data_IF_399402990784
#
_entry.id   IF_399402990784
#
_cell.length_a   1.000
_cell.length_b   1.000
_cell.length_c   1.000
_cell.angle_alpha   90.00
_cell.angle_beta   90.00
_cell.angle_gamma   90.00
#
_symmetry.space_group_name_H-M   'P 1'
#
loop_
_entity.id
_entity.type
_entity.pdbx_description
1 polymer ?
#
# COMPACT_ATOMS: atom_id res chain seq x y z
N UNK A 1 -26.24 22.38 -19.02
CA UNK A 1 -25.84 22.08 -18.02
C UNK A 1 -24.01 21.22 -18.10
N UNK A 2 -24.38 20.00 -19.28
CA UNK A 2 -23.45 19.30 -19.12
C UNK A 2 -22.16 20.08 -20.06
N UNK A 3 -22.68 20.71 -20.90
CA UNK A 3 -21.69 21.94 -21.53
C UNK A 3 -20.83 22.45 -20.95
N UNK A 4 -21.77 22.83 -19.49
CA UNK A 4 -20.75 23.76 -18.51
C UNK A 4 -19.71 22.82 -17.75
N UNK A 5 -20.02 22.07 -17.37
CA UNK A 5 -19.54 20.72 -16.46
C UNK A 5 -18.26 20.59 -17.57
N UNK A 6 -18.09 20.36 -18.85
CA UNK A 6 -17.55 19.88 -19.81
C UNK A 6 -16.55 21.21 -19.83
N UNK A 7 -16.83 22.41 -20.01
CA UNK A 7 -16.14 23.63 -20.36
C UNK A 7 -15.10 23.52 -18.48
N UNK A 8 -16.08 23.20 -17.40
CA UNK A 8 -15.34 23.58 -16.27
C UNK A 8 -14.20 21.89 -16.06
N UNK A 9 -13.96 20.73 -16.64
CA UNK A 9 -13.20 19.77 -16.82
C UNK A 9 -11.99 20.23 -17.31
N UNK A 10 -12.07 21.00 -18.56
CA UNK A 10 -11.06 21.84 -19.32
C UNK A 10 -9.86 22.36 -18.48
N UNK A 11 -10.54 23.20 -17.37
CA UNK A 11 -10.25 24.25 -16.69
C UNK A 11 -8.53 24.14 -16.85
N UNK A 12 -7.96 23.00 -16.25
CA UNK A 12 -6.24 23.11 -16.35
C UNK A 12 -5.80 23.21 -17.20
N UNK A 13 -6.39 22.84 -18.58
CA UNK A 13 -5.65 22.82 -20.09
C UNK A 13 -5.73 24.09 -20.57
N UNK A 14 -6.38 24.89 -20.42
CA UNK A 14 -6.87 26.48 -21.10
C UNK A 14 -6.73 27.50 -20.10
N UNK A 15 -6.06 28.92 -20.43
CA UNK A 15 -6.30 29.74 -19.64
C UNK A 15 -7.56 30.67 -19.53
N UNK A 16 -7.37 31.72 -18.46
CA UNK A 16 -8.66 32.15 -18.07
C UNK A 16 -9.26 32.71 -19.16
N UNK A 17 -8.61 33.63 -19.88
CA UNK A 17 -9.36 34.22 -21.00
C UNK A 17 -10.06 33.27 -21.92
N UNK A 18 -9.34 32.20 -22.18
CA UNK A 18 -10.19 31.48 -23.33
C UNK A 18 -11.29 30.45 -22.65
N UNK A 19 -11.14 30.44 -21.51
CA UNK A 19 -12.00 29.53 -20.17
C UNK A 19 -13.39 30.81 -20.51
N UNK A 20 -13.08 32.38 -20.31
CA UNK A 20 -14.46 32.99 -20.37
C UNK A 20 -14.93 33.04 -22.18
N UNK A 21 -14.02 32.97 -22.67
CA UNK A 21 -14.46 33.08 -23.91
C UNK A 21 -15.34 32.40 -24.32
N UNK A 22 -14.83 30.96 -24.35
CA UNK A 22 -15.89 29.96 -24.01
C UNK A 22 -16.85 29.71 -23.17
N UNK A 23 -16.94 30.31 -22.01
CA UNK A 23 -18.16 29.97 -21.05
C UNK A 23 -19.24 31.26 -21.81
N UNK A 24 -18.68 32.40 -22.53
CA UNK A 24 -19.71 33.45 -23.02
C UNK A 24 -20.20 33.01 -24.59
N UNK A 25 -19.44 31.75 -25.10
CA UNK A 25 -20.28 31.45 -26.05
C UNK A 25 -21.42 30.05 -25.93
N UNK A 26 -20.81 29.79 -24.94
CA UNK A 26 -22.70 29.10 -24.43
C UNK A 26 -23.47 29.90 -23.72
N UNK A 27 -23.88 31.11 -23.68
CA UNK A 27 -24.57 31.99 -23.46
C UNK A 27 -24.45 32.32 -22.13
N UNK A 28 -23.26 32.28 -21.92
CA UNK A 28 -23.27 32.51 -20.10
C UNK A 28 -23.02 34.06 -19.95
N UNK A 29 -23.67 34.87 -19.23
CA UNK A 29 -23.66 36.40 -18.40
C UNK A 29 -22.30 36.29 -17.86
N UNK A 30 -21.61 37.57 -17.95
CA UNK A 30 -20.40 38.60 -17.70
C UNK A 30 -20.39 38.02 -16.32
N UNK A 31 -21.49 38.73 -15.31
CA UNK A 31 -21.94 38.02 -13.85
C UNK A 31 -21.26 36.62 -13.18
N UNK A 32 -22.04 36.04 -14.54
CA UNK A 32 -21.92 34.19 -14.00
C UNK A 32 -20.60 33.79 -14.65
N UNK A 33 -19.78 34.12 -15.62
CA UNK A 33 -18.56 33.84 -16.01
C UNK A 33 -17.40 33.98 -15.18
N UNK A 34 -17.50 35.73 -14.39
CA UNK A 34 -16.80 35.91 -13.15
C UNK A 34 -16.92 35.61 -11.99
N UNK A 35 -18.09 34.74 -11.60
CA UNK A 35 -18.30 33.56 -10.70
C UNK A 35 -17.99 32.57 -10.98
N UNK A 36 -18.11 31.74 -11.79
CA UNK A 36 -17.26 30.61 -12.18
C UNK A 36 -15.63 30.52 -12.30
N UNK A 37 -15.56 31.34 -12.55
CA UNK A 37 -13.82 32.14 -12.36
C UNK A 37 -13.69 32.30 -11.46
N UNK A 38 -14.33 32.73 -10.44
CA UNK A 38 -13.97 32.85 -8.94
C UNK A 38 -14.20 31.09 -8.14
N UNK A 39 -14.80 30.80 -8.24
CA UNK A 39 -15.12 29.49 -7.34
C UNK A 39 -14.44 28.21 -8.45
N UNK A 40 -14.29 28.29 -9.58
CA UNK A 40 -13.12 27.20 -10.00
C UNK A 40 -11.90 27.28 -9.96
N UNK A 41 -11.27 28.64 -9.99
CA UNK A 41 -9.67 28.87 -9.87
C UNK A 41 -9.21 28.71 -8.42
N UNK A 42 -10.28 28.50 -7.27
CA UNK A 42 -9.50 28.62 -6.15
C UNK A 42 -9.77 27.16 -5.17
N UNK A 43 -9.72 26.73 -4.19
CA UNK A 43 -9.66 25.49 -3.56
C UNK A 43 -10.07 26.35 -1.96
N UNK A 44 -10.61 25.61 -1.08
CA UNK A 44 -11.25 26.73 0.39
C UNK A 44 -10.88 25.31 1.23
N UNK A 45 -9.72 25.79 2.44
CA UNK A 45 -9.70 24.85 3.41
C UNK A 45 -11.06 24.44 4.11
N UNK A 46 -11.88 23.34 4.45
CA UNK A 46 -12.98 23.19 5.23
C UNK A 46 -12.36 23.05 6.43
N UNK A 47 -13.12 24.90 7.30
CA UNK A 47 -12.37 24.95 8.52
C UNK A 47 -13.78 24.91 9.39
N UNK A 48 -13.71 24.39 11.09
CA UNK A 48 -14.60 24.49 11.90
C UNK A 48 -15.15 25.47 12.49
N UNK A 49 -16.01 26.52 11.55
CA UNK A 49 -16.83 27.72 12.26
C UNK A 49 -17.48 28.36 10.95
N UNK A 50 -17.15 27.45 9.64
CA UNK A 50 -17.61 28.04 8.28
C UNK A 50 -18.52 27.20 7.85
N UNK A 51 -19.26 26.08 7.97
CA UNK A 51 -19.71 25.11 7.57
C UNK A 51 -21.23 25.81 6.88
N UNK A 52 -21.53 26.42 7.37
CA UNK A 52 -22.64 26.99 7.02
C UNK A 52 -22.57 27.77 5.79
N UNK A 53 -22.18 28.63 5.38
CA UNK A 53 -21.96 29.49 4.13
C UNK A 53 -20.29 29.56 3.34
N UNK A 54 -20.24 29.09 2.35
CA UNK A 54 -18.96 29.60 1.77
C UNK A 54 -18.95 30.73 1.08
N UNK A 55 -18.10 31.48 1.42
CA UNK A 55 -17.95 32.78 1.29
C UNK A 55 -16.33 33.51 0.08
N UNK A 56 -17.57 33.59 -1.36
CA UNK A 56 -16.31 33.03 -2.53
C UNK A 56 -15.92 34.75 -2.95
N UNK A 57 -14.92 35.34 -2.75
CA UNK A 57 -14.27 36.43 -3.35
C UNK A 57 -14.65 36.44 -5.11
N UNK A 58 -15.30 37.39 -5.36
CA UNK A 58 -15.87 38.19 -7.01
C UNK A 58 -14.59 38.83 -6.99
N UNK A 59 -13.83 38.58 -8.90
CA UNK A 59 -12.84 39.53 -9.05
C UNK A 59 -13.16 40.52 -10.01
N UNK A 60 -12.88 41.93 -9.49
CA UNK A 60 -12.67 42.98 -10.07
C UNK A 60 -12.34 43.12 -11.73
N UNK A 61 -12.97 43.55 -12.34
CA UNK A 61 -12.45 43.49 -14.03
C UNK A 61 -12.06 45.15 -14.33
N UNK A 62 -10.69 44.74 -14.73
CA UNK A 62 -9.61 45.14 -15.30
C UNK A 62 -8.31 46.28 -14.40
N UNK A 63 -7.04 45.42 -14.24
CA UNK A 63 -6.11 46.44 -13.75
C UNK A 63 -5.06 45.22 -13.87
N UNK A 64 -3.59 45.51 -13.85
CA UNK A 64 -2.52 44.84 -13.40
C UNK A 64 -1.92 44.27 -12.57
N UNK A 65 -2.77 43.98 -11.76
CA UNK A 65 -3.28 43.37 -9.78
C UNK A 65 -3.59 42.25 -10.07
N UNK A 66 -3.71 41.02 -9.41
CA UNK A 66 -4.19 40.20 -8.47
C UNK A 66 -5.54 41.09 -8.65
N UNK A 67 -6.56 40.75 -8.36
CA UNK A 67 -8.22 41.76 -8.38
C UNK A 67 -7.92 41.24 -6.94
N UNK A 68 -8.77 42.68 -6.26
CA UNK A 68 -9.17 42.67 -5.01
C UNK A 68 -11.00 41.98 -4.66
N UNK A 69 -11.24 41.93 -4.13
CA UNK A 69 -12.39 40.76 -3.63
C UNK A 69 -13.65 42.22 -4.01
N UNK A 70 -14.41 42.37 -4.71
CA UNK A 70 -15.37 43.32 -4.95
C UNK A 70 -16.39 42.35 -4.25
N UNK A 71 -16.64 41.44 -2.94
CA UNK A 71 -17.72 41.11 -3.17
C UNK A 71 -18.15 39.25 -2.36
N UNK A 72 -18.91 39.17 -1.73
CA UNK A 72 -18.88 37.59 -1.21
C UNK A 72 -20.07 37.25 -1.36
N UNK A 73 -20.25 36.33 -2.51
CA UNK A 73 -21.29 34.70 -2.35
C UNK A 73 -21.38 33.68 -1.48
N UNK A 74 -22.42 33.72 -0.80
CA UNK A 74 -22.52 33.00 0.32
C UNK A 74 -23.18 31.77 -0.46
N UNK A 75 -22.60 30.42 -0.28
CA UNK A 75 -23.28 29.47 -0.71
C UNK A 75 -23.54 28.63 0.51
N UNK A 76 -24.78 28.48 0.58
CA UNK A 76 -25.60 27.39 1.66
C UNK A 76 -24.87 26.08 1.15
N UNK A 77 -24.50 25.37 2.27
CA UNK A 77 -24.47 23.27 2.25
C UNK A 77 -25.69 23.04 2.33
N UNK A 78 -25.82 21.71 1.99
CA UNK A 78 -26.59 20.74 2.51
C UNK A 78 -26.59 20.36 3.39
N UNK A 79 -27.74 19.76 4.14
CA UNK A 79 -27.13 19.06 5.40
C UNK A 79 -26.51 17.90 5.50
N UNK A 80 -26.50 17.23 4.47
CA UNK A 80 -25.37 16.11 4.06
C UNK A 80 -24.05 16.45 4.04
N UNK A 81 -23.74 17.67 3.17
CA UNK A 81 -22.17 17.94 3.34
C UNK A 81 -21.71 18.68 4.94
N UNK A 82 -22.80 19.39 5.40
CA UNK A 82 -22.41 19.66 6.65
C UNK A 82 -22.14 17.96 7.87
N UNK A 83 -22.67 16.79 7.59
CA UNK A 83 -22.63 15.98 8.45
C UNK A 83 -21.30 15.26 7.84
N UNK A 84 -20.77 15.69 6.53
CA UNK A 84 -19.47 14.89 5.96
C UNK A 84 -18.38 16.11 6.18
N UNK A 85 -18.58 16.89 6.72
CA UNK A 85 -17.66 18.09 7.25
C UNK A 85 -17.22 17.90 9.33
N UNK A 86 -18.56 17.47 9.73
CA UNK A 86 -18.25 16.95 10.54
C UNK A 86 -17.90 15.39 10.92
N UNK A 87 -17.96 14.88 10.29
CA UNK A 87 -17.36 12.98 10.49
C UNK A 87 -16.11 13.34 9.83
N UNK A 88 -15.56 14.70 8.74
CA UNK A 88 -13.78 14.43 8.15
C UNK A 88 -13.22 14.62 9.59
N UNK A 89 -13.87 15.83 10.79
CA UNK A 89 -13.61 16.79 11.55
C UNK A 89 -12.87 15.41 12.96
N UNK A 90 -14.19 14.35 13.11
CA UNK A 90 -14.18 13.40 13.83
C UNK A 90 -13.20 12.52 13.63
N UNK A 91 -12.92 12.00 12.55
CA UNK A 91 -11.24 11.12 12.12
C UNK A 91 -10.10 12.22 12.31
N UNK A 92 -10.40 13.48 12.28
CA UNK A 92 -8.41 14.23 11.89
C UNK A 92 -8.31 14.17 10.63
N UNK A 93 -9.10 14.25 9.49
CA UNK A 93 -8.70 14.32 8.37
C UNK A 93 -9.22 15.50 7.50
N UNK A 94 -10.08 16.49 8.65
CA UNK A 94 -10.73 17.65 7.63
C UNK A 94 -9.30 18.56 7.29
N UNK A 95 -8.38 18.70 8.36
CA UNK A 95 -7.00 19.58 7.70
C UNK A 95 -6.75 19.00 6.07
N UNK A 96 -7.06 17.63 6.27
CA UNK A 96 -6.09 17.68 4.71
C UNK A 96 -7.49 17.48 3.46
N UNK A 97 -8.15 18.56 3.48
CA UNK A 97 -9.24 18.54 2.86
C UNK A 97 -9.61 19.73 2.01
N UNK A 98 -9.82 20.28 1.11
CA UNK A 98 -9.89 21.20 0.51
C UNK A 98 -11.35 21.31 -0.43
N UNK A 99 -12.40 22.10 -0.49
CA UNK A 99 -13.18 22.23 -1.45
C UNK A 99 -13.11 22.88 -2.51
N UNK A 100 -12.82 21.96 -3.69
CA UNK A 100 -12.81 22.34 -5.34
C UNK A 100 -14.14 22.06 -5.76
N UNK A 101 -14.77 23.32 -6.37
CA UNK A 101 -15.79 23.23 -7.15
C UNK A 101 -15.05 22.93 -8.42
N UNK A 102 -13.91 22.65 -9.24
CA UNK A 102 -13.82 22.35 -10.44
C UNK A 102 -13.31 21.08 -10.27
N UNK A 103 -13.48 20.07 -9.35
CA UNK A 103 -13.45 18.57 -9.56
C UNK A 103 -14.82 18.15 -10.09
N UNK A 104 -15.04 18.47 -11.38
CA UNK A 104 -16.11 17.87 -12.16
C UNK A 104 -15.93 16.25 -12.80
N UNK A 105 -15.68 15.15 -12.22
CA UNK A 105 -15.19 13.82 -12.67
C UNK A 105 -16.45 13.46 -13.67
N UNK A 106 -15.37 13.44 -14.84
CA UNK A 106 -16.33 12.87 -16.83
C UNK A 106 -16.86 11.66 -16.39
N UNK A 107 -17.49 10.97 -15.23
CA UNK A 107 -18.04 9.77 -15.44
C UNK A 107 -19.60 10.44 -14.92
N UNK A 108 -20.51 10.33 -16.14
CA UNK A 108 -22.09 10.51 -15.70
C UNK A 108 -22.58 9.62 -14.47
N UNK A 109 -21.91 8.96 -14.12
CA UNK A 109 -22.84 7.42 -13.22
C UNK A 109 -22.14 8.47 -11.72
N UNK A 110 -21.61 9.49 -11.43
CA UNK A 110 -21.72 10.13 -10.22
C UNK A 110 -23.01 10.88 -9.37
N UNK A 111 -23.95 10.92 -8.28
CA UNK A 111 -25.00 11.23 -8.04
C UNK A 111 -24.60 12.39 -7.20
N UNK A 112 -23.62 12.73 -6.56
CA UNK A 112 -23.26 13.43 -5.48
C UNK A 112 -22.20 13.93 -5.40
N UNK A 113 -21.34 14.25 -3.81
CA UNK A 113 -20.07 14.04 -3.57
C UNK A 113 -19.26 13.43 -4.63
N UNK A 114 -18.26 13.70 -5.33
CA UNK A 114 -16.75 13.57 -5.71
C UNK A 114 -15.58 14.13 -5.11
N UNK A 115 -14.61 13.25 -5.03
CA UNK A 115 -13.13 13.49 -4.44
C UNK A 115 -11.69 13.07 -5.10
N UNK A 116 -11.05 13.79 -5.18
CA UNK A 116 -9.54 13.23 -5.51
C UNK A 116 -8.68 13.24 -4.24
N UNK A 117 -7.71 12.30 -4.26
CA UNK A 117 -6.63 12.64 -3.37
C UNK A 117 -5.12 13.12 -4.29
N UNK A 118 -4.82 14.43 -4.08
CA UNK A 118 -3.58 14.65 -4.95
C UNK A 118 -2.31 14.19 -4.02
N UNK A 119 -1.09 13.88 -4.82
CA UNK A 119 -0.17 13.94 -4.00
C UNK A 119 0.44 15.70 -4.97
N UNK A 120 1.36 16.41 -3.92
CA UNK A 120 1.57 17.95 -3.61
C UNK A 120 0.76 18.30 -4.85
N UNK A 121 -0.56 18.33 -4.68
CA UNK A 121 -1.22 19.18 -5.27
C UNK A 121 -1.24 18.68 -7.10
N UNK A 122 -0.43 18.46 -7.73
CA UNK A 122 -0.18 18.14 -8.83
C UNK A 122 -0.78 16.90 -9.18
N UNK A 123 -0.48 15.60 -8.43
CA UNK A 123 -0.82 14.26 -9.41
C UNK A 123 -2.10 13.56 -8.80
N UNK A 124 -3.36 13.32 -9.12
CA UNK A 124 -4.38 12.28 -8.30
C UNK A 124 -3.99 11.13 -8.27
N UNK A 125 -3.66 10.44 -7.11
CA UNK A 125 -3.40 9.37 -6.88
C UNK A 125 -4.38 8.36 -6.97
N UNK A 126 -6.00 9.23 -6.30
CA UNK A 126 -6.92 8.05 -5.88
C UNK A 126 -8.04 9.44 -6.17
N UNK A 127 -9.50 8.96 -6.40
CA UNK A 127 -10.54 9.41 -6.58
C UNK A 127 -11.87 8.62 -6.54
N UNK A 128 -12.58 9.02 -6.31
CA UNK A 128 -14.22 8.55 -5.91
C UNK A 128 -15.31 9.71 -5.77
N UNK A 129 -16.11 8.64 -5.49
CA UNK A 129 -17.72 9.52 -4.53
C UNK A 129 -18.72 8.69 -5.07
N UNK A 130 -19.91 9.34 -4.83
CA UNK A 130 -21.62 8.95 -4.60
C UNK A 130 -21.85 8.29 -5.94
N UNK A 131 -22.74 7.02 -5.72
CA UNK A 131 -23.13 6.93 -7.41
C UNK A 131 -24.24 5.98 -7.19
N UNK A 132 -25.50 6.07 -6.93
CA UNK A 132 -26.51 6.00 -6.04
C UNK A 132 -27.06 5.04 -7.26
N UNK A 133 -26.90 5.40 -8.14
CA UNK A 133 -27.73 4.72 -9.66
C UNK A 133 -27.31 3.64 -10.32
N UNK A 134 -26.10 3.48 -9.79
CA UNK A 134 -25.19 2.84 -10.68
C UNK A 134 -25.59 1.44 -10.76
N UNK A 135 -26.10 0.68 -9.96
CA UNK A 135 -26.24 -0.56 -9.27
C UNK A 135 -27.46 -0.73 -10.23
N UNK A 136 -28.55 -0.40 -10.05
CA UNK A 136 -29.93 -0.05 -10.68
C UNK A 136 -29.65 -0.21 -11.80
N UNK A 137 -29.06 0.87 -12.75
CA UNK A 137 -28.45 0.69 -14.39
C UNK A 137 -28.17 -0.73 -14.66
N UNK A 138 -27.57 -1.56 -13.83
CA UNK A 138 -27.30 -2.93 -14.37
C UNK A 138 -28.65 -4.36 -13.75
N UNK A 139 -29.50 -3.81 -13.52
CA UNK A 139 -30.29 -4.82 -13.01
C UNK A 139 -30.69 -5.20 -11.82
N UNK A 140 -29.44 -4.71 -10.74
CA UNK A 140 -29.56 -4.87 -9.12
C UNK A 140 -31.05 -3.79 -8.95
N UNK A 141 -31.03 -3.91 -7.51
CA UNK A 141 -32.03 -3.04 -6.72
C UNK A 141 -31.37 -1.99 -6.58
N UNK A 142 -32.16 -0.66 -6.44
CA UNK A 142 -31.64 0.71 -5.86
C UNK A 142 -30.95 0.18 -5.05
N UNK A 143 -29.77 0.98 -4.76
CA UNK A 143 -28.66 0.76 -3.89
C UNK A 143 -27.62 2.09 -4.19
N UNK A 144 -27.62 2.62 -2.73
CA UNK A 144 -27.02 3.84 -2.63
C UNK A 144 -25.71 3.45 -2.64
N UNK A 145 -23.99 4.09 -2.84
CA UNK A 145 -23.05 3.51 -2.93
C UNK A 145 -22.00 4.72 -3.29
N UNK A 146 -20.69 4.26 -2.40
CA UNK A 146 -19.88 5.56 -2.34
C UNK A 146 -18.62 4.47 -2.42
N UNK A 147 -17.79 4.99 -3.62
CA UNK A 147 -16.27 4.25 -3.34
C UNK A 147 -15.19 5.27 -3.89
N UNK A 148 -14.02 4.77 -3.95
CA UNK A 148 -12.79 5.06 -4.20
C UNK A 148 -11.85 4.30 -5.31
N UNK A 149 -11.24 4.32 -6.49
CA UNK A 149 -10.41 3.51 -7.42
C UNK A 149 -8.93 4.26 -6.59
N UNK A 150 -7.93 3.32 -6.98
CA UNK A 150 -6.64 4.06 -6.35
C UNK A 150 -5.61 2.79 -7.66
N UNK A 151 -4.68 3.89 -8.29
CA UNK A 151 -4.13 3.25 -9.32
C UNK A 151 -3.01 2.99 -8.44
N UNK A 152 -2.13 1.55 -8.90
CA UNK A 152 -0.68 0.90 -7.81
C UNK A 152 0.48 1.42 -8.92
N UNK A 153 -0.06 1.79 -10.10
CA UNK A 153 0.89 2.25 -11.26
C UNK A 153 1.34 3.89 -10.65
N UNK A 154 0.45 4.56 -10.31
CA UNK A 154 0.66 5.70 -9.87
C UNK A 154 1.21 5.91 -9.20
N UNK A 155 0.34 5.40 -8.02
CA UNK A 155 0.98 5.42 -6.41
C UNK A 155 2.86 5.09 -6.46
N UNK A 156 3.24 3.96 -7.43
CA UNK A 156 4.60 3.45 -7.10
C UNK A 156 5.48 4.55 -8.10
N UNK A 157 5.06 5.16 -8.96
CA UNK A 157 5.73 6.33 -9.00
C UNK A 157 5.87 7.20 -8.74
N UNK A 158 4.57 7.87 -8.03
CA UNK A 158 5.03 9.09 -7.06
C UNK A 158 5.57 8.05 -5.74
N UNK A 159 5.67 7.29 -5.63
CA UNK A 159 6.67 6.79 -4.23
C UNK A 159 8.46 6.61 -5.21
N UNK A 160 8.54 6.13 -5.80
CA UNK A 160 9.61 6.10 -6.73
C UNK A 160 10.06 8.02 -6.81
N UNK A 161 9.47 8.95 -7.16
CA UNK A 161 9.78 10.40 -7.60
C UNK A 161 9.93 11.06 -6.43
N UNK A 162 9.83 10.47 -5.27
CA UNK A 162 9.55 10.81 -3.66
C UNK A 162 10.91 10.35 -3.14
N UNK A 163 11.36 9.20 -3.44
CA UNK A 163 12.76 8.21 -2.48
C UNK A 163 11.75 7.50 -1.00
N UNK A 164 10.50 7.29 -1.21
CA UNK A 164 9.98 6.80 -0.23
C UNK A 164 9.42 5.58 -0.73
N UNK A 165 9.80 4.85 -1.74
CA UNK A 165 9.66 3.24 -2.36
C UNK A 165 11.11 3.03 -1.65
N UNK A 166 10.56 1.62 -0.87
CA UNK A 166 11.80 1.01 0.00
C UNK A 166 12.53 0.25 -0.22
N UNK A 167 13.52 0.62 -0.41
CA UNK A 167 15.10 -0.75 -1.43
C UNK A 167 15.84 -1.87 -0.50
N UNK A 168 15.99 -3.10 -1.00
CA UNK A 168 17.02 -4.18 -0.93
C UNK A 168 16.00 -4.77 0.27
N UNK A 169 17.07 -4.95 1.24
CA UNK A 169 16.31 -5.35 2.27
C UNK A 169 14.96 -5.15 3.11
N UNK A 170 14.81 -3.97 3.04
CA UNK A 170 13.80 -3.23 3.26
C UNK A 170 12.58 -3.88 2.97
N UNK A 171 12.76 -3.62 1.68
CA UNK A 171 11.26 -3.74 0.18
C UNK A 171 11.42 -5.34 0.50
N UNK A 172 12.61 -6.36 0.65
CA UNK A 172 11.88 -7.84 1.07
C UNK A 172 11.72 -7.71 2.36
N UNK A 173 11.38 -7.41 3.02
CA UNK A 173 11.07 -7.52 4.38
C UNK A 173 9.15 -6.53 4.38
N UNK A 174 9.26 -5.79 3.81
CA UNK A 174 8.24 -5.26 3.39
C UNK A 174 6.75 -6.12 2.99
N UNK A 175 7.78 -6.65 1.78
CA UNK A 175 7.14 -7.77 0.99
C UNK A 175 6.92 -9.50 1.21
N UNK A 176 7.71 -8.99 2.45
CA UNK A 176 7.73 -10.66 3.19
C UNK A 176 7.03 -10.64 4.94
N UNK A 177 6.10 -9.54 4.69
CA UNK A 177 4.97 -9.80 6.08
C UNK A 177 3.97 -11.15 5.61
N UNK A 178 3.29 -11.69 6.39
CA UNK A 178 2.96 -12.79 6.67
C UNK A 178 1.28 -12.27 5.78
N UNK A 179 0.49 -12.73 4.82
CA UNK A 179 1.46 -14.67 4.43
C UNK A 179 2.19 -14.81 3.32
N UNK A 180 2.97 -13.42 2.56
CA UNK A 180 3.39 -13.34 1.43
C UNK A 180 4.98 -13.40 1.23
N UNK A 181 5.51 -14.56 2.11
CA UNK A 181 6.82 -14.49 2.26
C UNK A 181 8.37 -14.48 0.79
N UNK A 182 8.41 -13.79 0.62
CA UNK A 182 9.74 -13.40 -0.84
C UNK A 182 11.03 -13.45 -0.08
N UNK A 183 10.81 -13.02 1.23
CA UNK A 183 12.08 -13.58 1.25
C UNK A 183 12.36 -14.43 1.90
N UNK A 184 13.33 -15.77 1.92
CA UNK A 184 13.76 -17.04 2.43
C UNK A 184 13.89 -16.86 4.10
N UNK A 185 13.35 -17.43 5.29
CA UNK A 185 13.84 -17.19 6.70
C UNK A 185 15.25 -18.35 6.70
N UNK A 186 15.16 -19.31 5.84
CA UNK A 186 16.49 -20.34 5.58
C UNK A 186 16.87 -20.64 4.48
N UNK A 187 18.05 -20.64 3.75
CA UNK A 187 18.55 -21.23 2.91
C UNK A 187 19.72 -22.26 3.44
N UNK A 188 19.29 -23.37 2.89
CA UNK A 188 19.99 -24.64 3.05
C UNK A 188 21.00 -24.92 1.92
N UNK A 189 22.42 -25.53 2.75
CA UNK A 189 23.42 -25.25 1.76
C UNK A 189 24.22 -26.45 1.98
N UNK A 190 25.05 -27.39 1.35
CA UNK A 190 25.46 -28.61 1.80
C UNK A 190 27.30 -28.19 2.41
N UNK A 191 27.69 -28.65 2.81
CA UNK A 191 29.04 -27.94 3.35
C UNK A 191 29.99 -29.62 3.92
N UNK A 192 30.22 -30.66 3.04
CA UNK A 192 30.91 -31.61 3.81
C UNK A 192 32.62 -31.67 3.31
N UNK A 193 33.52 -31.49 4.35
CA UNK A 193 34.90 -31.67 4.35
C UNK A 193 35.54 -32.62 3.31
N UNK A 194 35.21 -33.76 3.54
CA UNK A 194 35.82 -35.12 2.54
C UNK A 194 34.80 -35.24 1.47
N UNK A 195 35.16 -35.78 0.10
CA UNK A 195 33.89 -36.46 -0.87
C UNK A 195 32.34 -37.36 -0.58
N UNK A 196 32.46 -38.10 0.37
CA UNK A 196 31.81 -38.26 1.02
C UNK A 196 31.00 -37.79 2.38
N UNK A 197 31.00 -37.16 2.58
CA UNK A 197 30.41 -35.80 3.76
C UNK A 197 29.74 -35.10 2.80
N UNK A 198 30.04 -35.05 1.82
CA UNK A 198 29.83 -33.75 0.63
C UNK A 198 28.51 -34.44 0.04
N UNK A 199 28.79 -35.48 -0.26
CA UNK A 199 27.48 -36.27 -1.06
C UNK A 199 26.58 -36.89 0.35
N UNK A 200 26.57 -36.63 1.63
CA UNK A 200 26.14 -37.23 2.31
C UNK A 200 24.87 -35.97 2.87
N UNK A 201 25.93 -34.61 2.97
CA UNK A 201 25.29 -33.34 2.96
C UNK A 201 24.37 -32.96 1.76
N UNK A 202 24.40 -32.71 0.92
CA UNK A 202 23.66 -32.36 -0.61
C UNK A 202 22.66 -33.82 -0.18
N UNK A 203 22.48 -34.91 0.02
CA UNK A 203 21.41 -35.58 0.05
C UNK A 203 20.85 -35.54 1.16
N UNK A 204 20.82 -34.92 1.99
CA UNK A 204 19.92 -33.82 3.74
C UNK A 204 19.80 -32.75 3.35
N UNK A 205 20.04 -32.33 2.34
CA UNK A 205 19.30 -30.89 1.69
C UNK A 205 18.09 -31.05 1.45
N UNK A 206 17.88 -31.39 0.99
CA UNK A 206 16.19 -31.78 0.27
C UNK A 206 15.16 -31.99 1.60
N UNK A 207 15.55 -33.64 2.14
CA UNK A 207 14.58 -33.70 2.73
C UNK A 207 14.57 -32.41 4.39
N UNK A 208 15.72 -32.16 4.53
CA UNK A 208 15.54 -30.79 5.73
C UNK A 208 14.76 -29.73 5.10
N UNK A 209 15.20 -29.12 4.03
CA UNK A 209 14.16 -27.89 3.38
C UNK A 209 12.80 -28.79 3.65
N UNK A 210 12.25 -29.86 3.62
CA UNK A 210 10.89 -30.33 3.15
C UNK A 210 10.72 -30.20 4.86
N UNK A 211 10.98 -30.99 6.05
CA UNK A 211 11.15 -30.78 7.17
C UNK A 211 10.55 -29.29 7.97
N UNK A 212 11.48 -27.80 7.49
CA UNK A 212 11.66 -26.42 8.02
C UNK A 212 10.27 -26.18 7.45
N UNK A 213 10.05 -26.50 6.31
CA UNK A 213 8.40 -25.73 5.79
C UNK A 213 7.64 -26.98 6.15
N UNK A 214 7.74 -27.87 6.93
CA UNK A 214 6.24 -28.38 7.77
C UNK A 214 6.50 -27.96 9.23
N UNK A 215 7.12 -27.36 9.56
CA UNK A 215 7.22 -27.07 10.82
C UNK A 215 7.32 -28.62 11.80
N UNK A 216 7.46 -28.17 13.42
CA UNK A 216 7.13 -29.38 13.92
C UNK A 216 5.92 -29.24 15.01
N UNK A 217 5.19 -29.98 14.94
CA UNK A 217 4.01 -29.47 15.91
C UNK A 217 4.32 -29.99 17.23
N UNK A 218 3.11 -29.08 18.70
CA UNK A 218 4.14 -29.05 19.37
C UNK A 218 3.84 -30.12 20.61
N UNK A 219 4.01 -30.80 21.71
CA UNK A 219 3.76 -32.03 22.37
C UNK A 219 2.19 -31.63 22.70
N UNK A 220 1.60 -30.50 23.02
CA UNK A 220 0.44 -29.98 23.61
C UNK A 220 -0.66 -30.32 22.80
N UNK A 221 -0.16 -29.65 21.52
CA UNK A 221 -1.11 -29.83 20.53
C UNK A 221 -1.43 -31.59 20.28
N UNK A 222 -0.31 -32.43 20.12
CA UNK A 222 -0.52 -33.79 19.75
C UNK A 222 -1.26 -34.45 20.85
N UNK A 223 -1.14 -34.04 22.36
CA UNK A 223 -1.86 -35.03 22.85
C UNK A 223 -2.95 -34.33 23.33
N UNK A 224 -3.79 -34.17 22.46
CA UNK A 224 -5.12 -33.69 22.52
C UNK A 224 -6.09 -33.79 21.06
N UNK A 225 -6.72 -34.82 21.26
CA UNK A 225 -7.19 -35.13 20.48
C UNK A 225 -9.11 -34.43 19.29
N UNK A 226 -9.35 -33.61 19.95
CA UNK A 226 -9.89 -32.16 19.89
C UNK A 226 -9.80 -31.00 19.63
N UNK A 227 -8.32 -31.50 18.98
CA UNK A 227 -7.31 -29.99 18.24
C UNK A 227 -7.81 -29.73 16.99
N UNK A 228 -7.65 -28.17 16.49
CA UNK A 228 -7.93 -27.97 14.61
C UNK A 228 -6.85 -27.77 14.43
N UNK A 229 -6.62 -27.69 13.21
CA UNK A 229 -5.34 -27.32 12.25
C UNK A 229 -4.91 -25.61 12.44
N UNK A 230 -5.52 -25.08 12.58
CA UNK A 230 -5.22 -23.87 13.04
C UNK A 230 -5.87 -23.26 14.54
N UNK A 231 -5.21 -24.18 15.23
CA UNK A 231 -5.19 -23.61 16.54
C UNK A 231 -3.77 -22.68 16.89
N UNK A 232 -3.73 -21.82 17.54
CA UNK A 232 -2.91 -20.90 17.59
C UNK A 232 -1.33 -21.57 18.29
N UNK A 233 -1.64 -22.35 19.30
CA UNK A 233 -0.42 -23.63 20.06
C UNK A 233 0.15 -24.79 19.07
N UNK A 234 -0.76 -24.99 17.67
CA UNK A 234 -0.13 -25.98 17.17
C UNK A 234 1.20 -26.27 17.01
N UNK A 235 2.19 -25.05 16.42
CA UNK A 235 4.00 -24.70 16.95
C UNK A 235 4.24 -23.94 17.61
N UNK A 236 3.71 -24.20 18.82
CA UNK A 236 3.78 -23.12 19.87
C UNK A 236 5.42 -23.28 20.34
N UNK A 237 6.38 -22.69 20.31
CA UNK A 237 7.49 -23.14 21.04
C UNK A 237 8.05 -22.95 22.51
N UNK A 238 7.24 -23.07 22.98
CA UNK A 238 7.03 -23.01 24.61
C UNK A 238 6.62 -24.96 25.19
N UNK A 239 6.03 -25.63 24.14
CA UNK A 239 5.70 -27.07 23.96
C UNK A 239 6.65 -27.96 23.00
N UNK A 240 7.97 -27.52 22.76
CA UNK A 240 8.60 -28.38 22.26
C UNK A 240 8.26 -28.17 20.41
N UNK A 241 7.40 -27.20 19.92
CA UNK A 241 7.11 -27.31 18.61
C UNK A 241 7.89 -26.49 17.94
N UNK A 242 7.88 -26.55 16.69
CA UNK A 242 8.38 -25.21 15.95
C UNK A 242 7.80 -24.61 14.60
N UNK A 243 7.29 -23.62 14.33
CA UNK A 243 6.69 -23.07 13.13
C UNK A 243 6.96 -23.69 12.01
N UNK A 244 6.43 -23.29 10.76
CA UNK A 244 6.68 -23.60 9.44
C UNK A 244 7.59 -22.65 9.07
N UNK A 245 8.39 -22.67 7.80
CA UNK A 245 9.50 -21.58 7.98
C UNK A 245 9.71 -21.40 6.28
N UNK A 246 9.86 -20.46 5.67
CA UNK A 246 10.28 -20.60 4.49
C UNK A 246 11.40 -20.72 4.00
N UNK A 247 11.75 -22.04 3.98
CA UNK A 247 13.03 -22.54 3.62
C UNK A 247 13.16 -22.81 2.23
N UNK A 248 14.53 -22.19 1.25
CA UNK A 248 14.78 -22.23 0.41
C UNK A 248 16.68 -23.15 0.57
N UNK A 249 16.69 -23.94 -1.03
CA UNK A 249 18.22 -24.22 -0.93
C UNK A 249 18.68 -24.19 -2.34
N UNK A 250 19.90 -23.73 -2.59
CA UNK A 250 20.34 -24.01 -4.58
C UNK A 250 20.15 -25.07 -4.94
N UNK A 251 19.66 -24.63 -6.24
CA UNK A 251 19.63 -25.52 -7.54
C UNK A 251 20.73 -25.54 -8.29
N UNK A 252 22.24 -24.81 -7.98
CA UNK A 252 23.65 -24.51 -8.56
C UNK A 252 23.77 -26.14 -7.91
N UNK A 253 24.86 -26.32 -9.48
CA UNK A 253 25.58 -27.72 -9.35
C UNK A 253 26.93 -27.57 -8.59
N UNK A 254 27.39 -26.22 -8.24
CA UNK A 254 28.44 -26.12 -7.26
C UNK A 254 28.47 -26.64 -5.93
N UNK A 255 29.49 -27.19 -5.38
CA UNK A 255 29.37 -27.56 -4.27
C UNK A 255 30.85 -26.57 -3.47
N UNK A 256 31.04 -25.57 -3.91
CA UNK A 256 31.57 -24.53 -3.23
C UNK A 256 30.61 -23.64 -2.67
N UNK A 257 31.70 -23.90 -1.07
CA UNK A 257 30.39 -22.91 0.30
C UNK A 257 30.30 -21.61 0.03
N UNK A 258 31.31 -20.69 -0.42
CA UNK A 258 31.17 -19.36 -0.64
C UNK A 258 30.59 -18.96 -2.05
N UNK A 259 30.39 -19.94 -2.75
CA UNK A 259 29.34 -19.53 -4.23
C UNK A 259 27.93 -19.78 -3.75
N UNK A 260 27.82 -21.03 -2.96
CA UNK A 260 26.18 -20.99 -2.28
C UNK A 260 26.53 -20.07 -1.30
N UNK A 261 26.98 -19.52 -0.49
CA UNK A 261 26.37 -18.64 0.38
C UNK A 261 26.05 -17.14 -0.30
N UNK A 262 26.83 -16.74 -1.40
CA UNK A 262 26.55 -15.59 -2.25
C UNK A 262 25.54 -15.96 -2.65
N UNK A 263 25.00 -17.07 -3.32
CA UNK A 263 23.48 -17.43 -3.93
C UNK A 263 22.66 -17.19 -2.95
N UNK A 264 23.05 -17.60 -1.57
CA UNK A 264 21.78 -17.29 -0.40
C UNK A 264 21.57 -15.55 -0.17
N UNK A 265 22.94 -15.37 0.04
CA UNK A 265 22.73 -13.59 0.28
C UNK A 265 22.10 -13.19 -0.96
N UNK A 266 22.06 -13.48 -2.63
CA UNK A 266 21.51 -13.01 -3.36
C UNK A 266 19.94 -13.23 -3.53
N UNK A 267 19.47 -14.39 -3.02
CA UNK A 267 18.10 -14.68 -2.55
C UNK A 267 17.44 -13.45 -1.78
N UNK A 268 18.19 -12.84 -0.86
CA UNK A 268 18.08 -12.09 -0.14
C UNK A 268 17.74 -13.05 1.71
N UNK A 269 18.37 -14.19 1.79
CA UNK A 269 17.95 -14.79 2.59
C UNK A 269 18.48 -14.68 4.21
N UNK A 270 17.31 -14.74 5.11
CA UNK A 270 17.58 -14.04 6.79
C UNK A 270 18.51 -14.90 7.23
N UNK A 271 18.43 -16.07 7.00
CA UNK A 271 19.79 -17.30 7.42
C UNK A 271 20.40 -18.33 6.44
N UNK A 272 21.41 -18.82 6.55
CA UNK A 272 22.20 -19.72 5.79
C UNK A 272 22.26 -20.75 7.47
N UNK A 273 21.66 -21.84 6.44
CA UNK A 273 22.00 -23.11 7.05
C UNK A 273 23.01 -24.12 6.31
N UNK A 274 24.20 -24.33 6.91
CA UNK A 274 24.87 -24.90 6.28
C UNK A 274 25.27 -26.14 6.82
N UNK A 275 24.87 -27.49 6.23
CA UNK A 275 24.89 -29.37 6.32
C UNK A 275 26.19 -29.46 6.48
N UNK A 276 26.82 -29.82 7.58
CA UNK A 276 28.27 -30.37 7.62
C UNK A 276 27.77 -31.79 7.78
N UNK A 277 26.73 -32.46 7.86
CA UNK A 277 26.89 -34.15 7.93
C UNK A 277 25.50 -34.37 8.38
N UNK A 278 25.45 -35.83 8.29
CA UNK A 278 23.37 -36.13 8.80
C UNK A 278 23.09 -35.67 10.30
N UNK A 279 23.66 -35.28 11.06
CA UNK A 279 23.25 -35.01 12.48
C UNK A 279 23.40 -33.40 12.58
N UNK A 280 23.78 -32.57 12.22
CA UNK A 280 24.21 -31.43 12.50
C UNK A 280 24.68 -30.30 11.26
N UNK A 281 23.92 -29.20 11.69
CA UNK A 281 24.31 -27.91 11.16
C UNK A 281 24.91 -26.67 11.68
N UNK A 282 25.19 -25.89 11.09
CA UNK A 282 25.87 -24.25 11.33
C UNK A 282 25.10 -23.22 10.60
N UNK A 283 24.37 -22.89 11.67
CA UNK A 283 23.65 -21.83 11.23
C UNK A 283 24.65 -20.56 11.04
N UNK A 284 24.15 -19.71 9.78
CA UNK A 284 24.87 -18.18 9.79
C UNK A 284 23.71 -17.07 9.53
N UNK A 285 24.03 -16.12 10.06
CA UNK A 285 22.89 -15.10 9.99
C UNK A 285 23.32 -14.19 8.94
N UNK A 286 22.62 -13.92 7.76
CA UNK A 286 22.81 -13.02 6.65
C UNK A 286 22.31 -11.92 6.35
N UNK A 287 21.63 -11.20 7.69
CA UNK A 287 20.91 -10.35 7.76
C UNK A 287 22.17 -9.07 8.23
N UNK A 288 23.22 -9.50 9.20
CA UNK A 288 24.19 -8.99 9.54
C UNK A 288 25.72 -9.43 9.02
N UNK A 289 26.69 -8.48 9.12
CA UNK A 289 28.07 -8.53 9.02
C UNK A 289 28.66 -9.42 10.06
N UNK A 290 28.22 -10.07 10.85
CA UNK A 290 28.75 -10.44 12.03
C UNK A 290 28.98 -12.23 11.76
N UNK A 291 29.96 -12.65 12.02
CA UNK A 291 30.63 -13.90 11.97
C UNK A 291 29.89 -14.57 13.18
N UNK A 292 28.65 -14.62 13.14
CA UNK A 292 27.38 -14.87 14.40
C UNK A 292 27.09 -16.50 13.27
N UNK A 293 27.98 -17.55 13.52
CA UNK A 293 27.90 -18.97 13.35
C UNK A 293 27.38 -20.02 14.73
N UNK A 294 26.86 -20.75 14.59
CA UNK A 294 26.37 -21.87 15.85
C UNK A 294 25.99 -23.02 14.68
N UNK A 295 26.44 -24.27 15.91
CA UNK A 295 26.45 -25.46 15.76
C UNK A 295 25.09 -25.91 16.10
N UNK A 296 24.36 -26.33 15.60
CA UNK A 296 23.28 -26.85 15.98
C UNK A 296 22.87 -27.93 15.34
N UNK A 297 22.34 -29.00 16.40
CA UNK A 297 21.74 -30.35 15.95
C UNK A 297 20.23 -30.49 14.79
N UNK A 298 20.25 -31.01 13.61
CA UNK A 298 19.22 -30.62 13.35
C UNK A 298 18.05 -31.20 13.74
N UNK A 299 17.92 -32.00 14.98
CA UNK A 299 16.41 -32.23 15.62
C UNK A 299 16.12 -31.00 16.13
N UNK A 300 17.15 -30.10 16.46
CA UNK A 300 16.74 -28.77 17.49
C UNK A 300 16.64 -27.20 16.40
N UNK A 301 17.05 -27.60 14.88
CA UNK A 301 17.13 -26.74 13.90
C UNK A 301 15.82 -25.80 14.07
N UNK A 302 15.02 -26.27 13.91
CA UNK A 302 13.17 -25.82 13.46
C UNK A 302 13.11 -24.63 14.67
N UNK A 303 13.18 -25.20 16.00
CA UNK A 303 13.28 -24.30 16.94
C UNK A 303 14.17 -23.05 17.11
N UNK A 304 15.39 -23.09 17.34
CA UNK A 304 16.50 -22.40 17.17
C UNK A 304 16.10 -21.31 16.02
N UNK A 305 15.75 -21.67 15.08
CA UNK A 305 15.36 -20.76 13.41
C UNK A 305 14.70 -19.67 13.84
N UNK A 306 13.57 -20.31 14.75
CA UNK A 306 12.14 -19.95 14.89
C UNK A 306 12.58 -18.71 16.07
N UNK A 307 13.25 -18.84 17.12
CA UNK A 307 14.02 -17.88 17.82
C UNK A 307 14.35 -17.02 17.66
N UNK A 308 15.57 -16.97 16.40
CA UNK A 308 16.83 -16.44 16.11
C UNK A 308 15.75 -15.32 14.79
N UNK A 309 14.48 -15.57 14.75
CA UNK A 309 13.85 -14.55 13.88
C UNK A 309 12.88 -13.93 14.32
N UNK A 310 12.29 -14.63 15.69
CA UNK A 310 11.17 -14.16 16.37
C UNK A 310 9.90 -14.41 16.09
N UNK A 311 9.74 -15.75 15.78
CA UNK A 311 8.80 -16.72 15.16
C UNK A 311 8.54 -17.41 15.70
#
# INVERSE_FOLDING_TARGET
TDAVVALIDTRRKVRPEEFAAKAKSLGISDRNVSALLAITWCSFPIDEPQCESLMVPFPAQDGPNPPEPIGLVGMEFEQADICLFEELAHVDAIDWCDLDFSVVRGLAYYTDTVFEVLADGERAIAGGGRYDNLIELFGGPATPAVGFGMGDVVLSLVLQDRGLLPEGDALMDALSRPSASYRPDVFVIPAGQSPEEQEAAAKAVRPLVAKLRRGVESKAYQDNEKRKPWDADRYALASNGAPPLHARSSNKATKNIGKLLQDAAGQKAKLAVIVENAEEVTIKDLRTNQQDATRTKIAELGRVVAERLGV
#
